data_IF_269333493041
#
_entry.id   IF_269333493041
#
_cell.length_a   1.000
_cell.length_b   1.000
_cell.length_c   1.000
_cell.angle_alpha   90.00
_cell.angle_beta   90.00
_cell.angle_gamma   90.00
#
_symmetry.space_group_name_H-M   'P 1'
#
loop_
_entity.id
_entity.type
_entity.pdbx_description
1 polymer ?
#
# COMPACT_ATOMS: atom_id res chain seq x y z
N UNK A 1 44.78 -28.85 -27.60
CA UNK A 1 43.84 -27.75 -27.84
C UNK A 1 42.82 -27.16 -27.32
N UNK A 2 41.71 -28.70 -27.38
CA UNK A 2 40.19 -28.80 -27.32
C UNK A 2 40.18 -28.52 -25.70
N UNK A 3 40.77 -29.18 -25.03
CA UNK A 3 40.64 -29.03 -23.47
C UNK A 3 41.13 -27.74 -22.87
N UNK A 4 42.04 -26.88 -22.96
CA UNK A 4 41.80 -25.57 -22.79
C UNK A 4 40.49 -24.78 -22.69
N UNK A 5 40.27 -25.14 -23.64
CA UNK A 5 38.74 -24.18 -24.62
C UNK A 5 37.56 -24.85 -23.68
N UNK A 6 37.46 -26.04 -23.22
CA UNK A 6 36.26 -26.32 -22.31
C UNK A 6 36.77 -25.75 -20.75
N UNK A 7 37.77 -25.71 -20.29
CA UNK A 7 38.13 -25.11 -19.49
C UNK A 7 37.63 -23.33 -19.42
N UNK A 8 38.46 -22.97 -20.23
CA UNK A 8 37.68 -21.69 -20.48
C UNK A 8 36.02 -21.49 -20.23
N UNK A 9 35.53 -21.87 -21.28
CA UNK A 9 33.90 -21.92 -21.19
C UNK A 9 33.13 -22.29 -20.06
N UNK A 10 33.79 -23.00 -18.99
CA UNK A 10 33.37 -23.48 -17.64
C UNK A 10 33.82 -22.07 -16.93
N UNK A 11 34.67 -22.06 -16.80
CA UNK A 11 35.30 -20.66 -16.22
C UNK A 11 34.15 -19.18 -16.79
N UNK A 12 33.78 -18.99 -18.27
CA UNK A 12 32.88 -18.42 -18.12
C UNK A 12 31.59 -18.39 -17.92
N UNK A 13 31.14 -19.89 -17.78
CA UNK A 13 29.83 -20.21 -17.31
C UNK A 13 29.42 -20.05 -15.91
N UNK A 14 30.84 -19.91 -15.40
CA UNK A 14 30.57 -20.32 -14.13
C UNK A 14 30.40 -18.86 -13.17
N UNK A 15 31.08 -18.33 -14.06
CA UNK A 15 31.53 -16.40 -13.99
C UNK A 15 30.10 -15.78 -13.87
N UNK A 16 29.38 -16.46 -15.30
CA UNK A 16 28.50 -15.72 -15.65
C UNK A 16 26.85 -16.25 -14.20
N UNK A 17 27.06 -17.49 -14.16
CA UNK A 17 26.27 -17.89 -12.79
C UNK A 17 26.34 -16.75 -11.60
N UNK A 18 27.59 -16.42 -11.38
CA UNK A 18 28.14 -16.07 -10.22
C UNK A 18 27.48 -14.41 -10.15
N UNK A 19 27.61 -13.39 -11.04
CA UNK A 19 26.95 -12.80 -11.59
C UNK A 19 25.72 -12.45 -11.69
N UNK A 20 25.18 -14.00 -12.38
CA UNK A 20 23.25 -13.93 -12.01
C UNK A 20 22.66 -14.23 -10.64
N UNK A 21 23.78 -14.81 -9.73
CA UNK A 21 23.58 -14.86 -8.29
C UNK A 21 23.40 -13.63 -7.66
N UNK A 22 24.17 -12.87 -7.91
CA UNK A 22 24.20 -11.50 -7.42
C UNK A 22 23.39 -10.44 -8.19
N UNK A 23 23.04 -10.32 -9.19
CA UNK A 23 21.37 -10.10 -9.33
C UNK A 23 20.78 -10.76 -9.06
N UNK A 24 19.96 -11.47 -9.03
CA UNK A 24 19.12 -12.49 -8.41
C UNK A 24 17.86 -11.64 -7.43
N UNK A 25 18.46 -10.92 -6.37
CA UNK A 25 17.57 -9.53 -6.12
C UNK A 25 16.87 -8.64 -7.31
N UNK A 26 18.06 -8.36 -7.83
CA UNK A 26 17.62 -7.22 -8.97
C UNK A 26 16.53 -7.80 -9.89
N UNK A 27 16.82 -9.27 -10.18
CA UNK A 27 15.57 -9.77 -11.13
C UNK A 27 14.29 -9.74 -11.34
N UNK A 28 13.91 -10.14 -10.00
CA UNK A 28 13.01 -9.86 -9.35
C UNK A 28 11.85 -8.43 -9.89
N UNK A 29 12.14 -7.73 -9.05
CA UNK A 29 11.42 -6.11 -9.52
C UNK A 29 11.47 -6.51 -11.19
N UNK A 30 12.83 -6.63 -11.58
CA UNK A 30 12.95 -6.47 -13.63
C UNK A 30 11.90 -7.30 -13.89
N UNK A 31 11.81 -8.56 -13.57
CA UNK A 31 10.60 -9.74 -13.94
C UNK A 31 9.62 -8.50 -14.11
N UNK A 32 9.04 -8.29 -13.03
CA UNK A 32 7.53 -7.59 -12.81
C UNK A 32 7.40 -7.11 -13.63
N UNK A 33 8.63 -5.48 -13.40
CA UNK A 33 8.55 -4.29 -14.25
C UNK A 33 8.27 -4.75 -15.99
N UNK A 34 8.92 -5.84 -16.54
CA UNK A 34 8.90 -6.46 -17.37
C UNK A 34 7.33 -7.38 -18.08
N UNK A 35 7.02 -7.30 -17.09
CA UNK A 35 5.20 -8.29 -17.06
C UNK A 35 4.59 -7.07 -16.90
N UNK A 36 4.33 -6.27 -16.55
CA UNK A 36 3.24 -4.92 -16.46
C UNK A 36 3.80 -4.48 -17.72
N UNK A 37 4.75 -3.87 -18.14
CA UNK A 37 5.19 -3.19 -19.47
C UNK A 37 4.71 -4.23 -20.75
N UNK A 38 4.64 -5.10 -20.42
CA UNK A 38 4.06 -6.24 -21.80
C UNK A 38 2.27 -5.92 -21.61
N UNK A 39 2.29 -6.08 -20.39
CA UNK A 39 0.62 -5.87 -20.62
C UNK A 39 -0.17 -4.17 -20.80
N UNK A 40 0.82 -3.19 -20.39
CA UNK A 40 0.71 -2.06 -20.77
C UNK A 40 0.83 -1.69 -21.94
N UNK A 41 1.78 -2.11 -22.69
CA UNK A 41 2.36 -1.77 -24.36
C UNK A 41 1.00 -1.93 -25.31
N UNK A 42 0.01 -2.47 -25.01
CA UNK A 42 -1.08 -2.65 -25.76
C UNK A 42 -2.02 -1.90 -25.99
N UNK A 43 -2.18 -1.48 -24.44
CA UNK A 43 -2.97 -0.22 -24.19
C UNK A 43 -2.26 1.12 -24.60
N UNK A 44 -0.84 1.65 -24.69
CA UNK A 44 -0.10 2.69 -25.35
C UNK A 44 -0.38 2.58 -26.82
N UNK A 45 -0.11 1.50 -27.35
CA UNK A 45 0.15 1.17 -28.56
C UNK A 45 -1.67 1.39 -29.28
N UNK A 46 -2.88 1.66 -28.31
CA UNK A 46 -3.97 1.62 -28.71
C UNK A 46 -4.39 3.10 -28.73
N UNK A 47 -3.33 3.66 -27.76
CA UNK A 47 -3.34 5.45 -27.74
C UNK A 47 -2.85 5.96 -28.67
N UNK A 48 -1.94 5.45 -29.07
CA UNK A 48 -0.79 5.59 -30.22
C UNK A 48 -1.51 6.15 -31.32
N UNK A 49 -2.66 4.94 -31.72
CA UNK A 49 -3.21 4.80 -32.99
C UNK A 49 -4.53 5.96 -33.16
N UNK A 50 -4.58 6.54 -32.02
CA UNK A 50 -5.52 7.70 -32.10
C UNK A 50 -5.22 9.06 -31.96
N UNK A 51 -3.09 8.69 -32.59
CA UNK A 51 -2.38 10.23 -32.99
C UNK A 51 -1.85 10.83 -31.78
N UNK A 52 -1.53 9.96 -30.48
CA UNK A 52 -0.71 10.42 -29.60
C UNK A 52 1.04 9.85 -29.67
N UNK A 53 2.17 10.72 -29.55
CA UNK A 53 3.25 10.23 -29.99
C UNK A 53 3.12 9.00 -29.00
N UNK A 54 4.19 7.94 -28.98
CA UNK A 54 4.19 7.01 -27.98
C UNK A 54 5.03 7.52 -26.85
N UNK A 55 6.05 8.61 -26.61
CA UNK A 55 6.24 9.09 -25.15
C UNK A 55 4.40 9.65 -24.76
N UNK A 56 3.76 10.28 -25.39
CA UNK A 56 2.77 10.80 -24.41
C UNK A 56 1.54 9.49 -24.36
N UNK A 57 2.00 8.89 -25.13
CA UNK A 57 0.84 7.44 -25.04
C UNK A 57 1.49 6.57 -23.54
N UNK A 58 2.57 6.40 -23.18
CA UNK A 58 3.10 6.19 -22.17
C UNK A 58 2.69 7.00 -21.09
N UNK A 59 3.16 8.63 -21.00
CA UNK A 59 2.89 9.28 -19.70
C UNK A 59 1.33 9.33 -19.43
N UNK A 60 0.29 8.79 -20.75
CA UNK A 60 -1.15 8.81 -20.42
C UNK A 60 -1.68 7.39 -20.12
N UNK A 61 -1.04 6.41 -20.33
CA UNK A 61 -1.33 5.71 -19.65
C UNK A 61 -0.66 5.46 -17.72
N UNK A 62 0.20 6.09 -17.82
CA UNK A 62 0.84 6.01 -16.52
C UNK A 62 0.13 7.04 -15.60
N UNK A 63 -0.35 8.26 -15.92
CA UNK A 63 -0.88 8.87 -15.59
C UNK A 63 -2.44 8.71 -15.39
N UNK A 64 -3.01 7.87 -16.11
CA UNK A 64 -4.82 7.00 -16.15
C UNK A 64 -4.13 6.11 -14.77
N UNK A 65 -3.69 5.31 -14.52
CA UNK A 65 -2.90 4.40 -13.75
C UNK A 65 -2.77 4.52 -12.29
N UNK A 66 -2.23 5.40 -12.14
CA UNK A 66 -2.08 6.83 -11.20
C UNK A 66 -3.03 6.94 -10.79
N UNK A 67 -3.84 7.91 -11.51
CA UNK A 67 -5.54 8.25 -10.89
C UNK A 67 -6.35 7.51 -10.53
N UNK A 68 -6.38 6.09 -11.29
CA UNK A 68 -7.38 5.13 -10.78
C UNK A 68 -7.05 4.77 -9.61
N UNK A 69 -5.41 4.12 -9.22
CA UNK A 69 -5.22 3.74 -8.02
C UNK A 69 -5.23 5.04 -6.51
N UNK A 70 -4.61 5.92 -7.16
CA UNK A 70 -5.00 7.37 -6.04
C UNK A 70 -6.67 7.17 -5.96
N UNK A 71 -7.44 7.07 -6.66
CA UNK A 71 -9.39 7.49 -6.31
C UNK A 71 -9.38 6.14 -5.62
N UNK A 72 -9.07 4.75 -6.07
CA UNK A 72 -9.28 3.40 -5.31
C UNK A 72 -8.73 3.95 -4.10
N UNK A 73 -7.72 4.16 -3.77
CA UNK A 73 -6.95 4.34 -2.33
C UNK A 73 -7.74 5.25 -1.48
N UNK A 74 -8.64 6.13 -2.22
CA UNK A 74 -8.92 7.53 -1.61
C UNK A 74 -10.38 6.90 -0.84
N UNK A 75 -11.06 5.93 -1.87
CA UNK A 75 -12.51 5.16 -1.76
C UNK A 75 -12.80 4.10 -0.35
N UNK A 76 -11.42 3.11 -0.63
CA UNK A 76 -11.28 2.48 0.25
C UNK A 76 -10.57 2.63 1.39
N UNK A 77 -9.59 3.18 1.65
CA UNK A 77 -9.35 3.45 2.57
C UNK A 77 -10.31 3.77 4.24
N UNK A 78 -11.40 5.31 3.61
CA UNK A 78 -12.49 5.20 4.21
C UNK A 78 -13.32 4.37 4.61
N UNK A 79 -13.56 3.40 3.66
CA UNK A 79 -14.71 2.51 3.98
C UNK A 79 -13.87 1.21 4.56
N UNK A 80 -12.83 1.04 4.64
CA UNK A 80 -12.00 -0.22 5.64
C UNK A 80 -12.18 0.80 6.80
N UNK A 81 -11.79 1.93 7.30
CA UNK A 81 -11.92 2.88 8.38
C UNK A 81 -13.30 2.81 9.16
N UNK A 82 -13.97 2.99 8.34
CA UNK A 82 -15.72 2.90 8.86
C UNK A 82 -16.43 1.36 8.96
N UNK A 83 -15.69 0.63 8.45
CA UNK A 83 -15.99 -0.96 8.71
C UNK A 83 -15.10 -0.87 10.23
N UNK A 84 -13.59 -0.85 10.44
CA UNK A 84 -12.86 -1.03 11.67
C UNK A 84 -13.90 -0.05 12.94
N UNK A 85 -14.37 0.90 12.55
CA UNK A 85 -15.17 1.75 13.94
C UNK A 85 -16.12 1.13 13.92
N UNK A 86 -16.98 0.77 13.07
CA UNK A 86 -18.14 0.01 13.20
C UNK A 86 -17.57 -1.88 14.00
N UNK A 87 -17.05 -1.97 13.51
CA UNK A 87 -16.66 -3.28 14.10
C UNK A 87 -15.78 -2.67 16.21
N UNK A 88 -15.32 -1.84 16.11
CA UNK A 88 -14.93 -1.32 17.22
C UNK A 88 -15.96 -0.80 17.95
N UNK A 89 -16.99 -0.24 17.38
CA UNK A 89 -18.51 0.23 18.35
C UNK A 89 -19.42 -1.19 18.45
N UNK A 90 -18.95 -2.41 17.70
CA UNK A 90 -19.63 -3.28 18.02
C UNK A 90 -19.40 -4.41 19.22
N UNK A 91 -17.78 -4.26 19.40
CA UNK A 91 -17.07 -4.65 20.71
C UNK A 91 -17.94 -4.87 22.14
N UNK A 92 -18.32 -3.94 22.34
CA UNK A 92 -19.27 -3.80 23.79
C UNK A 92 -20.43 -4.31 23.45
N UNK A 93 -21.11 -4.24 22.54
CA UNK A 93 -22.19 -5.22 22.19
C UNK A 93 -21.74 -6.61 22.20
N UNK A 94 -20.67 -7.48 21.57
CA UNK A 94 -20.12 -8.75 21.71
C UNK A 94 -19.57 -9.46 22.83
N UNK A 95 -19.20 -8.00 23.70
CA UNK A 95 -18.74 -8.23 25.34
C UNK A 95 -20.37 -8.61 25.49
N UNK A 96 -21.54 -7.72 25.56
CA UNK A 96 -22.03 -8.16 26.69
C UNK A 96 -23.36 -9.43 26.19
N UNK A 97 -23.28 -9.92 24.58
CA UNK A 97 -23.36 -10.92 24.15
C UNK A 97 -22.72 -12.22 24.68
N UNK A 98 -21.60 -11.87 24.89
CA UNK A 98 -20.99 -12.98 25.41
C UNK A 98 -21.14 -13.33 26.90
N UNK A 99 -21.52 -12.49 28.04
CA UNK A 99 -21.84 -12.46 29.32
C UNK A 99 -22.62 -13.00 28.99
N UNK A 100 -23.68 -12.83 28.59
CA UNK A 100 -25.10 -13.19 28.66
C UNK A 100 -26.00 -14.14 28.17
N UNK A 101 -25.47 -14.68 26.64
CA UNK A 101 -25.75 -15.46 26.24
C UNK A 101 -24.42 -16.86 25.87
N UNK A 102 -23.41 -16.28 25.70
CA UNK A 102 -22.33 -17.50 25.54
C UNK A 102 -21.53 -18.29 27.25
N UNK A 103 -21.82 -17.26 27.76
CA UNK A 103 -21.54 -17.52 29.49
C UNK A 103 -22.03 -18.70 29.83
N UNK A 104 -23.56 -18.41 29.79
CA UNK A 104 -24.26 -19.45 30.79
C UNK A 104 -24.51 -20.54 29.56
N UNK A 105 -24.48 -20.66 28.92
CA UNK A 105 -24.34 -21.62 27.47
C UNK A 105 -23.16 -22.42 27.30
N UNK A 106 -21.95 -21.79 27.84
CA UNK A 106 -20.38 -23.16 28.00
C UNK A 106 -20.74 -23.40 29.12
N UNK A 107 -21.15 -22.98 30.23
CA UNK A 107 -21.38 -22.76 31.56
C UNK A 107 -22.37 -24.17 32.00
N UNK A 108 -23.51 -24.28 30.96
CA UNK A 108 -24.40 -24.97 31.34
C UNK A 108 -24.00 -26.51 30.56
N UNK A 109 -23.17 -26.04 29.38
CA UNK A 109 -22.50 -27.67 28.67
C UNK A 109 -20.94 -27.96 29.36
N UNK A 110 -20.50 -27.42 29.90
CA UNK A 110 -19.22 -27.44 30.56
C UNK A 110 -18.57 -27.87 31.69
N UNK A 111 -19.47 -27.19 32.96
CA UNK A 111 -19.82 -27.56 33.80
C UNK A 111 -18.63 -26.49 34.88
N UNK A 112 -18.23 -25.44 34.29
CA UNK A 112 -17.55 -24.44 34.73
C UNK A 112 -17.86 -23.55 36.29
N UNK A 113 -17.29 -23.10 37.16
CA UNK A 113 -18.08 -22.33 38.58
C UNK A 113 -17.57 -21.23 37.92
N UNK A 114 -18.34 -20.34 38.60
CA UNK A 114 -18.49 -19.08 38.20
C UNK A 114 -16.97 -18.38 38.82
N UNK A 115 -16.73 -17.66 37.77
CA UNK A 115 -15.71 -16.20 38.22
C UNK A 115 -14.23 -17.19 37.54
N UNK A 116 -14.02 -18.08 36.62
CA UNK A 116 -12.83 -18.25 35.89
C UNK A 116 -12.30 -17.34 35.26
N UNK A 117 -13.14 -16.72 34.87
CA UNK A 117 -12.58 -15.61 33.34
C UNK A 117 -13.19 -14.05 34.10
N UNK A 118 -11.75 -13.30 34.59
CA UNK A 118 -12.09 -11.60 35.01
C UNK A 118 -12.46 -10.92 33.73
N UNK A 119 -13.69 -10.86 33.20
CA UNK A 119 -14.17 -10.23 32.15
C UNK A 119 -14.28 -8.85 32.46
N UNK A 120 -14.25 -8.41 33.23
CA UNK A 120 -14.58 -6.71 34.22
C UNK A 120 -13.36 -6.22 34.23
N UNK A 121 -12.02 -7.04 34.09
CA UNK A 121 -10.81 -6.30 33.61
C UNK A 121 -10.43 -6.04 32.31
N UNK A 122 -11.18 -7.27 31.18
CA UNK A 122 -10.66 -6.67 30.01
C UNK A 122 -12.02 -5.39 29.47
N UNK A 123 -13.17 -5.66 30.15
CA UNK A 123 -14.64 -4.65 29.66
C UNK A 123 -13.62 -3.16 30.29
N UNK A 124 -13.11 -3.00 31.32
CA UNK A 124 -12.46 -1.71 31.97
C UNK A 124 -11.16 -1.23 31.14
N UNK A 125 -10.82 -2.20 30.62
CA UNK A 125 -9.45 -2.12 29.51
C UNK A 125 -9.59 -1.57 27.98
N UNK A 126 -11.07 -2.35 27.63
CA UNK A 126 -11.40 -1.99 26.52
C UNK A 126 -12.38 -0.83 26.60
N UNK A 127 -13.04 -0.15 27.67
CA UNK A 127 -13.83 1.09 28.15
C UNK A 127 -13.13 1.98 28.13
N UNK A 128 -11.83 2.17 29.02
CA UNK A 128 -10.96 3.11 28.82
C UNK A 128 -10.32 3.59 27.56
N UNK A 129 -9.79 2.64 26.76
CA UNK A 129 -9.42 2.96 25.06
C UNK A 129 -10.20 3.30 24.38
N UNK A 130 -11.80 2.89 24.78
CA UNK A 130 -12.74 3.30 23.90
C UNK A 130 -13.37 5.20 24.19
N UNK A 131 -12.89 5.12 25.20
CA UNK A 131 -13.23 6.70 25.29
C UNK A 131 -12.04 7.71 24.85
N UNK A 132 -10.77 7.43 24.13
CA UNK A 132 -9.85 8.01 23.26
C UNK A 132 -10.09 8.25 21.75
N UNK A 133 -11.67 7.31 21.28
CA UNK A 133 -12.11 7.06 20.11
C UNK A 133 -11.89 8.35 18.96
N UNK A 134 -12.20 9.86 19.94
CA UNK A 134 -12.14 10.96 19.36
C UNK A 134 -10.82 11.37 18.76
N UNK A 135 -10.11 10.73 19.29
CA UNK A 135 -8.28 10.84 18.51
C UNK A 135 -8.11 9.90 17.36
N UNK A 136 -8.67 9.07 17.54
CA UNK A 136 -8.43 7.70 16.17
C UNK A 136 -9.32 8.27 14.94
N UNK A 137 -10.70 9.34 15.11
CA UNK A 137 -11.25 9.55 13.90
C UNK A 137 -10.13 10.74 13.90
N UNK A 138 -9.72 11.51 14.53
CA UNK A 138 -9.27 12.58 14.72
C UNK A 138 -7.48 12.96 13.59
N UNK A 139 -6.71 11.61 14.17
CA UNK A 139 -6.05 11.39 13.66
C UNK A 139 -5.56 10.72 12.29
N UNK A 140 -6.64 10.00 11.87
CA UNK A 140 -6.94 9.36 10.75
C UNK A 140 -7.42 10.71 9.80
N UNK A 141 -8.32 11.52 9.80
CA UNK A 141 -8.72 12.87 9.33
C UNK A 141 -8.15 13.39 9.38
N UNK A 142 -7.24 14.28 10.02
CA UNK A 142 -5.83 14.95 9.50
C UNK A 142 -4.58 14.06 9.43
N UNK A 143 -4.39 13.11 9.42
CA UNK A 143 -3.55 12.47 8.34
C UNK A 143 -3.67 12.45 7.10
N UNK A 144 -4.76 11.98 6.88
CA UNK A 144 -5.29 12.13 5.19
C UNK A 144 -5.35 13.64 4.87
N UNK A 145 -5.61 14.68 5.34
CA UNK A 145 -5.84 16.31 4.87
C UNK A 145 -4.32 16.65 5.40
N UNK A 146 -3.38 16.01 6.25
CA UNK A 146 -1.99 16.46 6.14
C UNK A 146 -1.58 15.87 5.11
N UNK A 147 -1.30 14.80 4.78
CA UNK A 147 -0.98 13.85 3.59
C UNK A 147 -1.49 14.43 1.87
N UNK A 148 -2.91 14.76 2.29
CA UNK A 148 -3.35 15.73 0.96
C UNK A 148 -2.42 16.81 0.59
N UNK A 149 -2.67 18.10 1.84
CA UNK A 149 -2.36 19.23 2.17
C UNK A 149 -0.83 19.10 1.59
N UNK A 150 0.43 17.89 2.47
CA UNK A 150 1.65 17.96 2.34
C UNK A 150 2.12 17.36 0.74
N UNK A 151 0.61 16.67 0.38
CA UNK A 151 1.30 16.22 -1.53
C UNK A 151 1.21 17.18 -1.92
N UNK A 152 -0.15 17.92 -2.12
CA UNK A 152 -0.12 19.34 -2.63
C UNK A 152 0.83 20.06 -2.68
N UNK A 153 1.65 20.19 -1.02
CA UNK A 153 2.76 21.24 -0.84
C UNK A 153 4.11 20.68 -1.75
N UNK A 154 4.29 19.67 -1.81
CA UNK A 154 5.29 18.35 -2.76
C UNK A 154 5.22 19.31 -4.11
N UNK A 155 3.81 18.65 -4.76
CA UNK A 155 3.66 18.80 -5.93
C UNK A 155 3.90 20.45 -6.03
N UNK A 156 3.28 21.24 -5.36
CA UNK A 156 3.97 22.86 -6.19
C UNK A 156 4.92 23.12 -5.97
N UNK A 157 6.13 22.59 -4.62
CA UNK A 157 7.12 22.76 -4.50
C UNK A 157 8.12 21.92 -6.62
N UNK A 158 7.43 20.68 -6.21
CA UNK A 158 7.94 20.03 -7.52
C UNK A 158 7.85 20.77 -8.99
N UNK A 159 6.63 21.81 -9.11
CA UNK A 159 6.46 22.51 -9.85
C UNK A 159 6.49 23.57 -10.05
N UNK A 160 7.59 24.77 -8.67
CA UNK A 160 7.56 25.94 -8.35
C UNK A 160 8.62 25.69 -8.87
N UNK A 161 9.86 24.48 -8.32
CA UNK A 161 10.80 24.77 -8.64
C UNK A 161 11.50 24.61 -10.30
N UNK A 162 11.01 24.03 -11.11
CA UNK A 162 11.27 24.24 -12.42
C UNK A 162 10.89 25.58 -13.02
N UNK A 163 9.99 25.88 -12.60
CA UNK A 163 8.77 27.47 -12.50
C UNK A 163 9.95 28.61 -12.89
N UNK A 164 10.32 28.32 -11.12
CA UNK A 164 11.20 29.54 -10.47
C UNK A 164 12.77 29.43 -11.32
N UNK A 165 13.16 28.36 -11.25
CA UNK A 165 14.44 27.93 -12.35
C UNK A 165 14.50 28.91 -13.61
N UNK A 166 13.53 28.21 -14.08
CA UNK A 166 13.41 28.87 -15.49
C UNK A 166 12.72 30.23 -15.71
N UNK A 167 12.81 30.89 -14.95
CA UNK A 167 11.98 32.18 -14.79
C UNK A 167 13.46 32.72 -14.29
N UNK A 168 14.04 32.36 -13.35
CA UNK A 168 15.32 33.22 -12.73
C UNK A 168 16.75 33.20 -14.13
N UNK A 169 16.73 31.62 -14.83
CA UNK A 169 17.50 31.71 -16.26
C UNK A 169 16.95 32.91 -17.22
N UNK A 170 15.53 32.79 -17.31
CA UNK A 170 14.65 33.95 -18.21
C UNK A 170 15.28 34.96 -17.97
N UNK A 171 15.05 35.78 -16.83
CA UNK A 171 15.48 37.23 -16.37
C UNK A 171 16.91 37.21 -15.95
N UNK A 172 17.76 36.11 -15.98
CA UNK A 172 18.87 36.70 -15.97
C UNK A 172 19.82 36.80 -17.66
N UNK A 173 19.08 37.40 -18.06
CA UNK A 173 20.15 38.23 -19.18
C UNK A 173 19.66 40.06 -19.39
#
# INVERSE_FOLDING_TARGET
>A
MADTRRWVWLGVVLLACGFVYLLHPILSPFLVALLLAYLFDPLVDRLEQWGLSRTWGVVAVFALFTLIVMTLLLVLVPMLAKQLVRLYELAPQMLDWVQHSAMPWVQSKLGLADGFWKFDKVKAAISEHMGQTTDIVGVVLSQATASGLALIGWLANLVLIPVVSFYLLRTGT
#
